data_IF_477106048346
#
_entry.id   IF_477106048346
#
_cell.length_a   1.000
_cell.length_b   1.000
_cell.length_c   1.000
_cell.angle_alpha   90.00
_cell.angle_beta   90.00
_cell.angle_gamma   90.00
#
_symmetry.space_group_name_H-M   'P 1'
#
loop_
_entity.id
_entity.type
_entity.pdbx_description
1 polymer ?
#
# COMPACT_ATOMS: atom_id res chain seq x y z
N UNK A 1 27.30 -8.91 11.47
CA UNK A 1 27.12 -9.92 10.45
C UNK A 1 25.83 -9.47 9.55
N UNK A 2 25.75 -8.57 8.28
CA UNK A 2 24.69 -8.51 7.53
C UNK A 2 24.05 -9.91 6.22
N UNK A 3 22.92 -10.28 6.82
CA UNK A 3 22.63 -11.79 5.68
C UNK A 3 21.80 -10.92 4.86
N UNK A 4 22.34 -11.51 3.78
CA UNK A 4 21.68 -10.77 1.78
C UNK A 4 20.30 -10.94 2.25
N UNK A 5 19.64 -9.98 1.88
CA UNK A 5 18.37 -9.85 1.42
C UNK A 5 18.07 -10.93 0.05
N UNK A 6 16.99 -11.77 0.78
CA UNK A 6 16.77 -12.45 -0.88
C UNK A 6 16.09 -11.64 -2.06
N UNK A 7 16.80 -11.70 -3.55
CA UNK A 7 16.16 -11.30 -4.64
C UNK A 7 15.06 -12.63 -4.73
N UNK A 8 13.83 -12.20 -5.48
CA UNK A 8 12.91 -13.03 -5.56
C UNK A 8 13.55 -13.63 -7.41
N UNK A 9 13.25 -14.55 -7.14
CA UNK A 9 14.26 -15.33 -8.83
C UNK A 9 12.60 -14.68 -9.69
N UNK A 10 13.48 -14.48 -11.22
CA UNK A 10 12.33 -13.44 -12.60
C UNK A 10 11.91 -15.12 -12.85
N UNK A 11 10.70 -15.80 -12.83
CA UNK A 11 10.09 -16.33 -13.00
C UNK A 11 9.36 -17.36 -11.93
N UNK A 12 8.81 -17.38 -10.78
CA UNK A 12 7.88 -17.75 -10.42
C UNK A 12 6.68 -18.10 -10.88
N UNK A 13 6.46 -18.98 -11.61
CA UNK A 13 4.89 -19.94 -11.84
C UNK A 13 4.20 -19.50 -10.34
N UNK A 14 3.10 -19.27 -11.09
CA UNK A 14 1.70 -18.69 -9.50
C UNK A 14 1.84 -20.63 -9.46
N UNK A 15 1.78 -20.92 -8.44
CA UNK A 15 1.26 -22.31 -7.97
C UNK A 15 0.33 -22.77 -8.20
N UNK A 16 -0.04 -23.88 -9.02
CA UNK A 16 -1.38 -24.07 -9.94
C UNK A 16 -2.06 -23.93 -9.17
N UNK A 17 -2.94 -24.44 -7.96
CA UNK A 17 -3.60 -24.28 -6.82
C UNK A 17 -4.16 -22.75 -6.40
N UNK A 18 -3.02 -21.44 -6.70
CA UNK A 18 -3.48 -20.52 -6.84
C UNK A 18 -4.63 -19.80 -7.83
N UNK A 19 -4.14 -19.99 -9.11
CA UNK A 19 -5.47 -19.54 -10.01
C UNK A 19 -7.30 -20.33 -9.76
N UNK A 20 -7.23 -21.37 -9.41
CA UNK A 20 -8.02 -21.96 -8.79
C UNK A 20 -8.62 -21.34 -7.43
N UNK A 21 -8.12 -21.44 -6.84
CA UNK A 21 -8.32 -20.38 -5.27
C UNK A 21 -9.00 -18.97 -6.01
N UNK A 22 -7.76 -18.57 -6.54
CA UNK A 22 -8.52 -16.94 -7.07
C UNK A 22 -10.25 -16.93 -8.08
N UNK A 23 -10.28 -18.21 -8.17
CA UNK A 23 -11.52 -18.31 -9.08
C UNK A 23 -13.13 -18.85 -7.90
N UNK A 24 -12.52 -19.42 -7.01
CA UNK A 24 -13.38 -19.47 -5.94
C UNK A 24 -13.44 -18.53 -4.87
N UNK A 25 -12.59 -17.83 -5.00
CA UNK A 25 -12.68 -16.96 -4.16
C UNK A 25 -13.79 -15.71 -4.60
N UNK A 26 -13.14 -15.29 -6.26
CA UNK A 26 -14.04 -14.54 -7.01
C UNK A 26 -15.90 -14.92 -6.76
N UNK A 27 -16.00 -16.34 -7.31
CA UNK A 27 -17.35 -16.89 -7.09
C UNK A 27 -17.89 -16.56 -5.71
N UNK A 28 -17.07 -16.78 -4.64
CA UNK A 28 -18.00 -16.33 -3.23
C UNK A 28 -17.68 -14.90 -3.26
N UNK A 29 -16.95 -13.76 -3.36
CA UNK A 29 -17.76 -12.73 -3.28
C UNK A 29 -18.70 -12.32 -4.27
N UNK A 30 -19.03 -12.98 -5.21
CA UNK A 30 -20.29 -12.81 -6.32
C UNK A 30 -21.34 -12.91 -5.68
N UNK A 31 -21.06 -14.26 -4.70
CA UNK A 31 -22.22 -14.56 -4.23
C UNK A 31 -22.86 -13.98 -3.15
N UNK A 32 -21.98 -13.53 -1.90
CA UNK A 32 -21.81 -12.56 -0.88
C UNK A 32 -22.43 -11.59 -1.70
N UNK A 33 -21.77 -10.83 -2.80
CA UNK A 33 -22.33 -9.17 -2.88
C UNK A 33 -24.21 -9.83 -3.20
N UNK A 34 -24.72 -10.50 -4.14
CA UNK A 34 -25.82 -10.93 -4.28
C UNK A 34 -26.77 -11.30 -2.83
N UNK A 35 -26.10 -11.85 -1.91
CA UNK A 35 -26.50 -11.78 -1.00
C UNK A 35 -26.80 -10.71 -0.19
N UNK A 36 -26.06 -9.56 0.08
CA UNK A 36 -26.57 -8.61 0.53
C UNK A 36 -27.21 -7.52 -0.32
N UNK A 37 -27.68 -7.87 -1.69
CA UNK A 37 -28.37 -7.41 -2.00
C UNK A 37 -30.13 -7.88 -1.27
N UNK A 38 -29.71 -9.06 -1.42
CA UNK A 38 -31.17 -10.01 -0.74
C UNK A 38 -31.28 -9.15 0.70
N UNK A 39 -30.43 -9.24 1.14
CA UNK A 39 -30.33 -8.53 2.80
C UNK A 39 -30.90 -7.43 2.97
N UNK A 40 -30.67 -6.38 2.13
CA UNK A 40 -30.86 -4.45 1.65
C UNK A 40 -32.00 -4.56 1.39
N UNK A 41 -32.99 -5.69 0.45
CA UNK A 41 -34.12 -5.81 0.48
C UNK A 41 -34.61 -6.45 1.17
N UNK A 42 -34.03 -7.29 2.52
CA UNK A 42 -35.22 -7.69 3.37
C UNK A 42 -35.41 -7.11 4.68
N UNK A 43 -37.01 -6.71 5.03
CA UNK A 43 -37.90 -7.52 4.54
C UNK A 43 -38.83 -6.30 3.75
N UNK A 44 -38.77 -6.77 1.83
CA UNK A 44 -39.00 -6.04 1.71
C UNK A 44 -40.83 -6.97 0.49
N UNK A 45 -41.76 -6.93 2.21
CA UNK A 45 -43.19 -6.63 1.92
C UNK A 45 -43.61 -5.15 2.47
N UNK A 46 -44.38 -4.30 1.62
CA UNK A 46 -45.42 -3.39 2.21
C UNK A 46 -46.47 -3.88 2.14
N UNK A 47 -46.49 -5.51 2.38
CA UNK A 47 -47.91 -6.27 2.65
C UNK A 47 -47.91 -7.24 3.68
N UNK A 48 -48.53 -7.44 4.61
CA UNK A 48 -48.83 -8.30 5.79
C UNK A 48 -48.79 -10.03 5.32
N UNK A 49 -48.41 -10.46 4.50
CA UNK A 49 -48.81 -11.53 3.71
C UNK A 49 -47.46 -12.49 4.19
N UNK A 50 -47.61 -13.23 5.08
CA UNK A 50 -47.07 -14.19 5.86
C UNK A 50 -46.69 -14.88 4.87
N UNK A 51 -47.04 -15.61 3.79
CA UNK A 51 -46.43 -16.34 2.63
C UNK A 51 -45.23 -15.45 1.81
N UNK A 52 -45.19 -14.51 1.74
CA UNK A 52 -44.03 -13.16 1.10
C UNK A 52 -43.02 -13.50 2.04
N UNK A 53 -43.24 -13.52 3.23
CA UNK A 53 -42.03 -13.44 4.58
C UNK A 53 -41.04 -14.80 4.44
N UNK A 54 -42.32 -15.97 4.03
CA UNK A 54 -41.73 -17.38 4.08
C UNK A 54 -41.17 -17.65 2.89
N UNK A 55 -41.61 -17.20 1.84
CA UNK A 55 -40.74 -17.18 0.60
C UNK A 55 -39.46 -16.45 0.29
N UNK A 56 -39.74 -15.31 0.90
CA UNK A 56 -38.45 -14.38 1.21
C UNK A 56 -37.51 -15.02 2.04
N UNK A 57 -37.42 -15.05 2.84
CA UNK A 57 -36.84 -15.63 4.43
C UNK A 57 -35.53 -17.20 3.57
N UNK A 58 -36.68 -18.00 3.20
CA UNK A 58 -36.47 -19.39 2.38
C UNK A 58 -35.31 -19.01 1.60
N UNK A 59 -35.57 -18.13 0.79
CA UNK A 59 -34.75 -17.57 -0.07
C UNK A 59 -33.15 -16.90 -0.21
N UNK A 60 -33.42 -16.24 1.42
CA UNK A 60 -32.73 -15.44 1.77
C UNK A 60 -31.44 -16.86 2.59
N UNK A 61 -32.02 -18.01 2.96
CA UNK A 61 -31.59 -18.80 3.67
C UNK A 61 -30.60 -20.07 2.58
N UNK A 62 -31.58 -19.75 1.51
CA UNK A 62 -30.46 -20.93 0.63
C UNK A 62 -29.71 -19.69 -0.02
N UNK A 63 -29.45 -18.72 -0.37
CA UNK A 63 -28.45 -17.89 -0.17
C UNK A 63 -27.43 -17.61 0.54
N UNK A 64 -27.44 -18.09 1.77
CA UNK A 64 -26.31 -18.48 3.03
C UNK A 64 -25.91 -19.59 3.00
N UNK A 65 -26.63 -20.81 2.72
CA UNK A 65 -25.99 -21.78 2.00
C UNK A 65 -25.33 -22.34 1.01
N UNK A 66 -25.66 -21.23 0.29
CA UNK A 66 -24.58 -21.10 -1.19
C UNK A 66 -23.18 -20.54 -0.56
N UNK A 67 -23.39 -19.67 -0.15
CA UNK A 67 -22.26 -18.79 0.72
C UNK A 67 -21.12 -19.87 1.42
N UNK A 68 -21.67 -20.48 2.37
CA UNK A 68 -21.08 -21.50 2.80
C UNK A 68 -20.64 -22.87 2.09
N UNK A 69 -21.33 -23.10 1.50
CA UNK A 69 -20.70 -24.29 0.25
C UNK A 69 -19.42 -23.50 -0.41
N UNK A 70 -19.80 -22.37 -0.55
CA UNK A 70 -18.46 -21.16 -1.15
C UNK A 70 -17.20 -21.36 -0.57
N UNK A 71 -17.48 -21.40 0.73
CA UNK A 71 -16.11 -20.95 2.07
C UNK A 71 -15.97 -22.56 2.25
N UNK A 72 -16.43 -23.44 2.21
CA UNK A 72 -16.14 -24.83 2.22
C UNK A 72 -15.18 -25.70 0.92
N UNK A 73 -15.34 -24.88 -0.34
CA UNK A 73 -14.97 -25.02 -1.39
C UNK A 73 -13.86 -23.97 -1.26
N UNK A 74 -13.18 -22.56 -0.98
CA UNK A 74 -12.37 -22.23 -0.71
C UNK A 74 -11.13 -22.81 0.29
N UNK A 75 -11.84 -23.37 1.06
CA UNK A 75 -11.34 -23.95 2.29
C UNK A 75 -10.79 -25.21 2.18
N UNK A 76 -11.28 -25.71 1.21
CA UNK A 76 -10.95 -27.27 0.53
C UNK A 76 -9.28 -26.99 -0.84
N UNK A 77 -9.54 -26.10 -1.16
CA UNK A 77 -8.72 -26.19 -2.27
C UNK A 77 -7.23 -25.11 -1.07
N UNK A 78 -7.15 -24.66 -0.37
CA UNK A 78 -6.38 -24.30 0.64
C UNK A 78 -5.50 -25.28 1.45
N UNK A 79 -6.78 -26.61 1.88
CA UNK A 79 -6.35 -27.88 2.64
C UNK A 79 -5.81 -29.00 1.68
N UNK A 80 -5.86 -29.08 -0.15
CA UNK A 80 -5.53 -29.54 -0.25
C UNK A 80 -3.94 -29.05 -1.51
N UNK A 81 -3.84 -28.01 -1.10
CA UNK A 81 -2.81 -27.58 -1.52
C UNK A 81 -1.91 -26.95 -0.67
N UNK A 82 -0.45 -28.02 0.20
CA UNK A 82 0.64 -27.74 1.21
C UNK A 82 1.24 -26.42 0.83
N UNK A 83 1.46 -26.46 -0.38
CA UNK A 83 2.97 -25.65 -0.97
C UNK A 83 1.90 -24.24 -0.79
N UNK A 84 1.01 -24.18 -1.71
CA UNK A 84 -0.12 -22.86 -1.17
C UNK A 84 -0.47 -22.43 -0.09
N UNK A 85 -0.91 -23.46 0.66
CA UNK A 85 -1.13 -23.18 2.29
C UNK A 85 0.59 -22.58 2.97
N UNK A 86 1.39 -23.00 2.88
CA UNK A 86 2.46 -22.39 2.99
C UNK A 86 3.24 -21.04 2.74
N UNK A 87 2.89 -21.09 1.30
CA UNK A 87 3.06 -19.64 0.55
C UNK A 87 2.04 -18.87 1.24
N UNK A 88 1.02 -18.97 1.34
CA UNK A 88 -0.17 -17.40 2.25
C UNK A 88 0.15 -17.59 3.25
N UNK A 89 0.40 -18.27 4.48
CA UNK A 89 1.16 -18.74 5.76
C UNK A 89 2.60 -17.82 5.58
N UNK A 90 3.70 -17.90 4.59
CA UNK A 90 4.17 -17.13 4.57
C UNK A 90 4.83 -15.66 3.42
N UNK A 91 3.10 -15.09 3.46
CA UNK A 91 3.16 -13.96 2.78
C UNK A 91 2.58 -13.03 4.18
N UNK A 92 3.69 -12.56 4.94
CA UNK A 92 3.20 -11.04 5.95
C UNK A 92 2.65 -10.56 5.26
N UNK A 93 1.05 -10.33 5.71
CA UNK A 93 0.03 -9.11 5.63
C UNK A 93 0.70 -8.23 6.06
N UNK A 94 1.69 -6.88 6.23
CA UNK A 94 2.30 -5.98 6.92
C UNK A 94 0.91 -5.56 7.67
N UNK A 95 1.05 -5.58 9.43
CA UNK A 95 0.16 -4.99 10.08
C UNK A 95 -0.56 -3.65 10.11
N UNK A 96 0.29 -2.83 9.48
CA UNK A 96 -0.12 -1.55 8.29
C UNK A 96 -1.15 -1.18 7.38
N UNK A 97 -0.91 -2.45 6.65
CA UNK A 97 -2.12 -3.01 5.61
C UNK A 97 -3.19 -3.09 6.16
N UNK A 98 -3.23 -4.59 7.14
CA UNK A 98 -4.69 -5.18 8.25
C UNK A 98 -5.37 -3.39 8.90
N UNK A 99 -4.28 -2.72 9.76
CA UNK A 99 -5.02 -1.33 10.21
C UNK A 99 -5.48 -0.49 8.84
N UNK A 100 -4.60 -0.38 7.88
CA UNK A 100 -5.57 0.45 6.43
C UNK A 100 -7.10 -0.40 6.25
N UNK A 101 -7.10 -2.03 5.98
CA UNK A 101 -7.94 -2.70 5.60
C UNK A 101 -9.46 -2.39 6.87
N UNK A 102 -8.70 -1.94 8.35
CA UNK A 102 -9.94 -1.95 9.28
C UNK A 102 -10.36 -0.27 9.47
N UNK A 103 -9.66 0.32 8.84
CA UNK A 103 -10.16 2.01 8.41
C UNK A 103 -11.48 1.90 7.61
N UNK A 104 -13.04 1.97 8.39
CA UNK A 104 -13.71 1.64 7.22
C UNK A 104 -14.29 2.47 6.17
N UNK A 105 -13.32 3.04 5.49
CA UNK A 105 -13.61 3.97 4.43
C UNK A 105 -13.01 3.23 2.71
N UNK A 106 -13.06 2.19 2.98
CA UNK A 106 -12.43 0.69 2.08
C UNK A 106 -11.13 1.14 1.46
N UNK A 107 -10.92 0.12 1.09
CA UNK A 107 -9.35 -0.18 0.63
C UNK A 107 -9.05 -0.05 -0.47
N UNK A 108 -8.15 1.07 -0.33
CA UNK A 108 -7.16 0.90 -1.54
C UNK A 108 -5.81 1.39 -1.67
N UNK A 109 -5.77 -0.06 -2.70
CA UNK A 109 -4.45 -0.76 -2.44
C UNK A 109 -3.68 0.74 -3.03
N UNK A 110 -3.37 1.69 -3.71
CA UNK A 110 -2.71 2.22 -4.17
C UNK A 110 -2.44 3.51 -3.05
N UNK A 111 -2.88 3.76 -2.42
CA UNK A 111 -2.93 4.59 -1.19
C UNK A 111 -1.22 3.75 -0.64
N UNK A 112 -1.61 2.15 -0.35
CA UNK A 112 -0.10 1.80 0.59
C UNK A 112 0.95 1.85 -0.20
N UNK A 113 0.78 1.03 -1.47
CA UNK A 113 1.99 1.28 -2.34
C UNK A 113 2.25 2.83 -2.47
N UNK A 114 1.48 3.52 -3.10
CA UNK A 114 1.99 5.19 -2.72
C UNK A 114 2.31 5.60 -1.71
N UNK A 115 2.19 5.35 -0.59
CA UNK A 115 3.11 5.61 0.94
C UNK A 115 4.23 4.96 1.01
N UNK A 116 4.26 3.67 0.60
CA UNK A 116 5.27 2.75 0.83
C UNK A 116 6.72 3.53 -0.02
N UNK A 117 5.93 3.58 -1.47
CA UNK A 117 7.13 4.31 -2.40
C UNK A 117 7.41 6.07 -1.57
N UNK A 118 6.33 7.03 -1.02
CA UNK A 118 6.78 7.89 -0.55
C UNK A 118 7.74 7.70 0.27
N UNK A 119 7.74 6.94 1.26
CA UNK A 119 8.42 6.45 2.48
C UNK A 119 9.84 5.88 1.78
N UNK A 120 9.94 4.89 1.24
CA UNK A 120 11.39 4.76 0.79
C UNK A 120 12.08 5.60 0.12
N UNK A 121 10.82 6.44 -0.72
CA UNK A 121 12.08 7.45 -1.55
C UNK A 121 12.89 8.51 -0.30
N UNK A 122 11.70 8.71 0.80
CA UNK A 122 12.27 10.06 2.12
C UNK A 122 13.46 9.04 2.49
N UNK A 123 13.42 7.99 2.84
CA UNK A 123 14.41 7.26 3.27
C UNK A 123 15.72 7.37 2.47
N UNK A 124 15.58 7.23 0.94
CA UNK A 124 16.64 7.54 -0.06
C UNK A 124 17.00 8.59 0.28
N UNK A 125 16.37 9.89 0.24
CA UNK A 125 16.90 10.66 -0.06
C UNK A 125 18.19 11.11 1.41
N UNK A 126 17.51 10.65 2.57
CA UNK A 126 17.98 10.67 4.06
C UNK A 126 19.38 10.00 3.96
N UNK A 127 19.40 8.73 3.40
CA UNK A 127 20.48 8.05 2.91
C UNK A 127 21.97 8.63 1.94
N UNK A 128 21.50 9.25 0.65
CA UNK A 128 22.06 10.12 -0.07
C UNK A 128 22.74 11.65 0.75
N UNK A 129 22.09 11.87 1.58
CA UNK A 129 22.74 12.95 2.40
C UNK A 129 23.52 12.64 3.29
N UNK A 130 23.89 11.67 4.06
CA UNK A 130 24.67 11.13 4.83
C UNK A 130 25.41 10.34 3.81
N UNK A 131 25.37 9.74 2.82
CA UNK A 131 26.41 9.30 1.59
C UNK A 131 27.40 10.26 1.50
N UNK A 132 27.15 11.90 1.29
CA UNK A 132 27.21 12.96 0.70
C UNK A 132 28.04 14.09 2.26
N UNK A 133 27.91 13.70 3.11
CA UNK A 133 28.70 14.14 4.65
C UNK A 133 29.38 13.35 5.04
N UNK A 134 29.35 11.72 4.79
CA UNK A 134 30.26 11.27 4.93
C UNK A 134 31.47 10.84 3.71
N UNK A 135 31.51 11.21 2.12
CA UNK A 135 32.39 11.41 1.60
C UNK A 135 33.52 12.90 1.55
N UNK A 136 32.28 13.97 2.27
CA UNK A 136 32.96 15.41 2.88
C UNK A 136 34.48 14.69 3.51
N UNK A 137 33.24 14.44 4.75
CA UNK A 137 34.57 13.72 5.84
C UNK A 137 35.52 12.84 5.77
N UNK A 138 35.43 12.46 4.70
CA UNK A 138 36.21 11.19 4.42
C UNK A 138 37.57 12.27 3.60
N UNK A 139 37.06 13.43 2.42
CA UNK A 139 38.06 14.34 1.76
C UNK A 139 38.81 15.03 2.69
N UNK A 140 38.25 15.44 3.90
CA UNK A 140 39.06 16.16 5.06
C UNK A 140 39.54 15.60 5.53
N UNK A 141 39.55 14.37 6.42
CA UNK A 141 40.56 13.17 7.02
C UNK A 141 41.80 12.57 5.83
N UNK A 142 41.55 12.59 4.37
CA UNK A 142 42.22 12.42 3.89
C UNK A 142 43.62 13.43 3.60
N UNK A 143 42.74 14.42 3.00
CA UNK A 143 43.35 15.94 3.39
C UNK A 143 44.45 16.26 4.44
N UNK A 144 43.78 15.92 5.53
CA UNK A 144 44.60 15.89 6.99
C UNK A 144 45.43 15.15 7.42
N UNK A 145 45.41 14.26 6.64
CA UNK A 145 46.81 12.71 6.77
C UNK A 145 47.61 13.29 5.51
N UNK A 146 47.49 13.73 4.76
CA UNK A 146 48.49 13.65 3.43
C UNK A 146 49.19 15.05 3.85
N UNK A 147 48.74 16.08 4.35
CA UNK A 147 49.90 17.49 4.87
C UNK A 147 50.37 16.66 6.42
N UNK A 148 49.94 15.98 6.90
CA UNK A 148 51.57 15.56 7.91
C UNK A 148 52.60 14.91 7.18
N UNK A 149 52.34 13.97 6.35
CA UNK A 149 53.03 13.52 5.17
C UNK A 149 54.27 14.48 4.68
N UNK A 150 53.50 15.80 4.39
CA UNK A 150 54.38 16.67 3.60
C UNK A 150 54.65 18.10 4.76
N UNK A 151 55.93 18.11 5.89
CA UNK A 151 56.15 18.98 6.15
C UNK A 151 57.21 19.46 5.68
N UNK A 152 56.90 20.45 4.45
CA UNK A 152 58.12 21.26 3.49
C UNK A 152 57.17 22.76 3.37
N UNK A 153 57.25 24.03 4.00
CA UNK A 153 57.23 25.53 3.48
C UNK A 153 56.21 25.58 2.61
N UNK A 154 55.38 27.02 2.86
CA UNK A 154 55.31 28.04 2.47
C UNK A 154 54.12 29.09 1.65
N UNK A 155 53.73 30.16 1.65
CA UNK A 155 52.73 30.63 0.96
C UNK A 155 51.72 30.79 0.41
N UNK A 156 50.76 31.22 1.11
CA UNK A 156 49.36 32.28 0.69
C UNK A 156 49.38 31.82 -0.89
N UNK A 157 48.17 31.14 -1.07
CA UNK A 157 47.75 31.63 -2.41
C UNK A 157 45.91 31.54 -2.12
N UNK A 158 45.27 32.76 -2.57
CA UNK A 158 43.74 32.55 -2.85
C UNK A 158 43.54 32.16 -3.68
N UNK A 159 42.30 30.94 -3.17
CA UNK A 159 41.33 29.76 -4.29
C UNK A 159 40.31 30.67 -4.25
N UNK A 160 39.93 31.20 -5.13
CA UNK A 160 38.74 31.64 -5.64
C UNK A 160 37.61 30.63 -5.24
N UNK A 161 36.47 31.07 -5.12
CA UNK A 161 35.35 30.08 -4.21
C UNK A 161 34.69 30.25 -6.27
N UNK A 162 34.83 28.93 -6.83
CA UNK A 162 33.83 28.55 -8.04
C UNK A 162 32.71 27.43 -6.77
N UNK A 163 31.42 28.44 -6.94
CA UNK A 163 30.60 27.29 -6.69
C UNK A 163 30.74 25.83 -7.96
N UNK A 164 30.10 24.61 -7.36
CA UNK A 164 29.93 23.68 -8.65
C UNK A 164 28.36 23.91 -8.60
N UNK A 165 28.34 24.43 -9.88
CA UNK A 165 26.78 24.65 -11.20
C UNK A 165 25.98 23.15 -10.90
N UNK A 166 25.05 23.18 -10.07
CA UNK A 166 24.28 21.80 -9.83
C UNK A 166 23.28 22.56 -11.08
N UNK A 167 23.04 21.13 -11.84
CA UNK A 167 22.26 21.12 -12.86
C UNK A 167 21.50 19.98 -12.49
N UNK A 168 20.34 21.13 -11.57
CA UNK A 168 19.08 20.89 -11.57
C UNK A 168 18.62 20.58 -12.65
N UNK A 169 17.87 19.18 -13.14
CA UNK A 169 16.99 18.80 -14.43
C UNK A 169 15.71 18.90 -13.57
N UNK A 170 15.53 19.80 -14.16
CA UNK A 170 13.62 20.16 -14.20
C UNK A 170 13.41 19.47 -15.36
N UNK A 171 12.07 18.47 -14.42
CA UNK A 171 10.75 18.01 -15.65
C UNK A 171 10.08 17.64 -14.63
N UNK A 172 9.05 18.33 -14.32
CA UNK A 172 7.47 18.19 -14.50
C UNK A 172 6.82 18.03 -13.18
N UNK A 173 6.32 18.68 -12.75
CA UNK A 173 4.64 19.17 -12.70
C UNK A 173 4.32 18.37 -11.63
N UNK A 174 3.62 19.28 -9.97
CA UNK A 174 2.11 19.03 -9.17
C UNK A 174 1.55 20.23 -9.24
N UNK A 175 0.64 20.28 -9.59
CA UNK A 175 -0.16 21.66 -9.10
C UNK A 175 -0.31 21.70 -7.55
N UNK A 176 -0.04 22.37 -7.41
CA UNK A 176 -0.27 22.85 -5.88
C UNK A 176 -2.01 23.96 -6.18
N UNK A 177 -2.99 23.02 -5.19
CA UNK A 177 -3.87 24.11 -5.26
C UNK A 177 -4.15 24.38 -3.70
N UNK A 178 -4.20 25.41 -2.96
CA UNK A 178 -4.12 25.90 -1.86
C UNK A 178 -5.58 26.58 -1.49
N UNK A 179 -6.26 25.94 -0.58
CA UNK A 179 -7.24 26.97 0.01
C UNK A 179 -7.45 28.69 -0.53
N UNK A 180 -8.57 27.98 -0.14
CA UNK A 180 -9.02 29.56 -0.43
C UNK A 180 -10.69 29.88 1.00
N UNK A 181 -10.71 30.34 1.73
CA UNK A 181 -10.99 30.67 2.65
C UNK A 181 -12.37 31.57 2.06
N UNK A 182 -13.23 31.58 2.42
CA UNK A 182 -14.32 32.60 2.47
C UNK A 182 -15.41 32.51 3.12
N UNK A 183 -15.42 33.38 4.37
CA UNK A 183 -16.46 33.49 5.34
C UNK A 183 -17.77 34.89 4.68
N UNK A 184 -18.37 34.12 5.43
CA UNK A 184 -19.95 35.27 5.59
C UNK A 184 -20.57 35.76 4.33
N UNK A 185 -22.04 35.24 4.27
CA UNK A 185 -22.88 36.49 4.96
C UNK A 185 -24.33 35.63 5.00
N UNK A 186 -25.23 35.92 6.13
CA UNK A 186 -26.18 35.75 6.53
C UNK A 186 -27.08 36.79 6.72
N UNK A 187 -28.12 37.27 5.94
CA UNK A 187 -29.27 37.07 5.90
C UNK A 187 -30.36 37.12 4.89
N UNK A 188 -31.72 36.67 5.26
CA UNK A 188 -33.03 36.67 6.36
C UNK A 188 -34.24 35.86 5.95
N UNK A 189 -35.24 35.23 6.45
CA UNK A 189 -36.41 35.15 6.59
C UNK A 189 -37.30 36.32 5.66
N UNK A 190 -38.51 36.34 5.54
CA UNK A 190 -39.65 36.53 5.76
C UNK A 190 -40.55 35.77 5.38
N UNK A 191 -41.06 35.48 6.44
CA UNK A 191 -43.26 35.42 6.72
C UNK A 191 -43.79 33.78 6.17
#
# INVERSE_FOLDING_TARGET
MLTPSPTPPAGQQMPPGATTLQEKIHLLLSKLSSTIEIVKTWPESEGDDASIHLATTTKLISSLLEVISGLKGVEGVVKADSDLRKALQACPVSINLLDLLDHGGGLNPDCFSRGLLRESLGQLKGLRRRKLALKMLGEAVNSGLGAESSGKEDTTNKRKLEDPEIKEEEDTSEPSTKKARTEKDTPAAPS
#
